data_IF_128800870408
#
_entry.id   IF_128800870408
#
_cell.length_a   1.000
_cell.length_b   1.000
_cell.length_c   1.000
_cell.angle_alpha   90.00
_cell.angle_beta   90.00
_cell.angle_gamma   90.00
#
_symmetry.space_group_name_H-M   'P 1'
#
loop_
_entity.id
_entity.type
_entity.pdbx_description
1 polymer ?
#
# COMPACT_ATOMS: atom_id res chain seq x y z
N UNK A 1 3.40 21.12 4.18
CA UNK A 1 2.95 19.81 4.65
C UNK A 1 3.41 18.50 4.77
N UNK A 2 4.36 18.09 5.03
CA UNK A 2 5.02 17.16 4.48
C UNK A 2 5.11 15.96 4.87
N UNK A 3 4.51 15.14 3.91
CA UNK A 3 4.13 13.38 3.65
C UNK A 3 5.33 12.46 3.64
N UNK A 4 5.65 11.74 4.32
CA UNK A 4 6.82 10.75 4.71
C UNK A 4 6.40 8.98 4.45
N UNK A 5 6.61 8.76 2.77
CA UNK A 5 5.87 6.99 2.67
C UNK A 5 7.34 6.47 2.56
N UNK A 6 7.55 5.61 3.61
CA UNK A 6 8.00 4.18 3.80
C UNK A 6 7.66 3.08 3.08
N UNK A 7 8.13 2.34 2.32
CA UNK A 7 8.22 0.90 1.93
C UNK A 7 9.10 0.61 0.89
N UNK A 8 9.25 -0.28 0.73
CA UNK A 8 10.54 -1.18 -0.35
C UNK A 8 9.06 -0.66 -2.04
N UNK A 9 10.04 -0.65 -2.39
CA UNK A 9 9.92 -0.79 -3.86
C UNK A 9 9.98 -2.20 -4.47
N UNK A 10 8.78 -2.86 -5.47
CA UNK A 10 8.67 -4.23 -5.93
C UNK A 10 8.90 -3.98 -7.64
N UNK A 11 10.02 -4.88 -8.19
CA UNK A 11 9.35 -5.79 -9.05
C UNK A 11 8.26 -6.43 -10.10
N UNK A 12 7.62 -5.96 -10.32
CA UNK A 12 6.02 -6.99 -10.84
C UNK A 12 6.27 -7.54 -11.78
N UNK A 13 5.96 -8.24 -12.18
CA UNK A 13 5.93 -9.61 -13.41
C UNK A 13 4.61 -9.60 -13.81
N UNK A 14 3.57 -9.34 -14.59
CA UNK A 14 2.35 -9.53 -14.99
C UNK A 14 2.47 -10.42 -16.02
N UNK A 15 1.53 -11.37 -15.76
CA UNK A 15 1.09 -12.85 -16.74
C UNK A 15 0.34 -12.48 -16.99
N UNK A 16 -0.54 -11.94 -18.37
CA UNK A 16 -1.62 -12.66 -19.02
C UNK A 16 -1.51 -13.71 -19.98
N UNK A 17 -2.87 -14.32 -20.49
CA UNK A 17 -2.82 -15.50 -21.54
C UNK A 17 -2.02 -15.17 -23.07
N UNK A 18 -2.11 -13.48 -23.33
CA UNK A 18 -1.09 -12.93 -24.57
C UNK A 18 -0.15 -12.37 -23.97
N UNK A 19 0.26 -11.73 -22.61
CA UNK A 19 1.35 -11.08 -22.49
C UNK A 19 2.51 -11.82 -21.32
N UNK A 20 3.67 -11.08 -21.07
CA UNK A 20 4.26 -10.73 -19.96
C UNK A 20 5.00 -9.77 -20.30
N UNK A 21 4.74 -9.03 -18.74
CA UNK A 21 5.20 -7.75 -18.81
C UNK A 21 6.26 -7.39 -17.84
N UNK A 22 7.40 -6.29 -18.02
CA UNK A 22 7.57 -6.14 -16.59
C UNK A 22 7.06 -4.88 -15.81
N UNK A 23 6.98 -4.06 -14.68
CA UNK A 23 7.03 -2.85 -14.40
C UNK A 23 7.33 -3.28 -12.67
N UNK A 24 7.57 -1.52 -12.49
CA UNK A 24 7.80 -0.94 -11.10
C UNK A 24 6.64 -0.93 -10.52
N UNK A 25 6.49 -1.52 -9.00
CA UNK A 25 5.79 -1.89 -8.15
C UNK A 25 5.84 -1.40 -6.88
N UNK A 26 4.61 -1.83 -5.99
CA UNK A 26 5.27 -1.77 -4.28
C UNK A 26 4.15 -0.15 -4.26
N UNK A 27 3.42 -0.04 -2.89
CA UNK A 27 2.57 0.97 -2.72
C UNK A 27 3.48 1.87 -2.76
N UNK A 28 4.79 2.31 -1.84
CA UNK A 28 5.41 3.35 -2.10
C UNK A 28 5.37 4.58 -3.55
N UNK A 29 5.46 3.35 -4.33
CA UNK A 29 5.33 3.74 -5.99
C UNK A 29 4.47 4.38 -6.19
N UNK A 30 3.41 3.19 -6.19
CA UNK A 30 1.64 4.32 -6.55
C UNK A 30 1.62 5.58 -5.72
N UNK A 31 1.66 5.44 -4.75
CA UNK A 31 1.29 6.33 -3.52
C UNK A 31 1.96 7.80 -4.22
N UNK A 32 3.35 7.75 -4.64
CA UNK A 32 4.04 8.50 -4.89
C UNK A 32 3.76 9.51 -6.20
N UNK A 33 2.83 8.64 -6.80
CA UNK A 33 2.25 9.08 -7.94
C UNK A 33 1.28 10.14 -7.88
N UNK A 34 0.62 9.71 -6.80
CA UNK A 34 -0.71 10.57 -6.52
C UNK A 34 -0.36 11.88 -6.01
N UNK A 35 0.74 11.74 -5.04
CA UNK A 35 1.16 12.83 -4.12
C UNK A 35 1.65 13.94 -5.05
N UNK A 36 2.74 13.46 -5.96
CA UNK A 36 3.03 14.29 -7.25
C UNK A 36 1.78 14.79 -7.73
N UNK A 37 1.12 14.27 -8.22
CA UNK A 37 -0.20 14.93 -9.22
C UNK A 37 -0.93 15.79 -8.59
N UNK A 38 -1.14 15.60 -7.56
CA UNK A 38 -1.91 16.55 -6.33
C UNK A 38 -0.85 17.82 -5.92
N UNK A 39 0.26 18.07 -6.29
CA UNK A 39 1.29 18.99 -5.94
C UNK A 39 1.59 19.07 -4.18
N UNK A 40 1.05 17.61 -3.74
CA UNK A 40 1.97 17.16 -2.31
C UNK A 40 3.03 17.39 -2.18
N UNK A 41 3.68 18.12 -0.80
CA UNK A 41 5.15 17.92 -0.40
C UNK A 41 4.93 17.00 0.29
N UNK A 42 6.30 16.03 -0.33
CA UNK A 42 5.80 14.44 0.01
C UNK A 42 7.85 14.27 -0.24
N UNK A 43 8.09 12.97 0.71
CA UNK A 43 9.42 12.63 0.53
C UNK A 43 9.18 10.78 0.81
N UNK A 44 9.62 10.01 -0.72
CA UNK A 44 9.90 8.58 -0.30
C UNK A 44 10.95 8.17 0.11
N UNK A 45 10.78 7.05 1.10
CA UNK A 45 12.07 6.57 1.61
C UNK A 45 11.56 5.18 1.24
N UNK A 46 12.46 4.73 0.22
CA UNK A 46 12.47 3.16 -0.39
C UNK A 46 13.31 2.27 -0.34
N UNK A 47 13.53 1.26 -0.20
CA UNK A 47 14.58 0.00 0.05
C UNK A 47 14.25 -0.89 -1.74
N UNK A 48 15.23 -0.87 -2.26
CA UNK A 48 15.15 -1.83 -3.17
C UNK A 48 16.99 -1.94 -3.85
N UNK A 49 17.20 -2.16 -4.50
CA UNK A 49 18.24 -2.77 -5.16
C UNK A 49 18.48 -2.68 -6.63
N UNK A 50 17.60 -3.00 -7.36
CA UNK A 50 17.57 -2.40 -9.26
C UNK A 50 17.04 -1.14 -9.45
N UNK A 51 17.91 -0.68 -10.04
CA UNK A 51 17.61 0.83 -10.45
C UNK A 51 16.87 1.15 -11.66
N UNK A 52 16.35 0.25 -12.17
CA UNK A 52 15.54 -0.03 -13.22
C UNK A 52 13.62 0.17 -12.82
N UNK A 53 13.57 0.50 -11.22
CA UNK A 53 12.29 0.48 -11.17
C UNK A 53 12.61 2.19 -10.20
N UNK A 54 13.50 2.90 -10.57
CA UNK A 54 13.39 4.67 -10.46
C UNK A 54 13.37 5.42 -11.63
N UNK A 55 13.83 4.31 -12.52
CA UNK A 55 13.80 5.36 -14.25
C UNK A 55 12.52 5.98 -14.57
N UNK A 56 10.97 5.26 -14.03
CA UNK A 56 10.09 6.40 -14.56
C UNK A 56 9.30 6.54 -12.41
N UNK A 57 10.07 6.66 -11.92
CA UNK A 57 9.42 7.16 -10.53
C UNK A 57 9.28 8.92 -10.57
N UNK A 58 8.06 9.43 -10.50
CA UNK A 58 6.99 10.53 -10.67
C UNK A 58 8.08 12.14 -10.43
N UNK A 59 9.04 11.59 -9.24
CA UNK A 59 10.37 12.61 -8.71
C UNK A 59 11.34 12.29 -8.18
N UNK A 60 11.95 12.41 -8.25
CA UNK A 60 13.57 11.65 -8.09
C UNK A 60 13.90 12.50 -6.92
N UNK A 61 13.48 13.45 -6.87
CA UNK A 61 14.11 14.84 -5.75
C UNK A 61 13.75 14.25 -4.87
N UNK A 62 12.18 13.67 -4.57
CA UNK A 62 11.71 13.37 -3.24
C UNK A 62 12.25 11.99 -3.04
N UNK A 63 12.90 11.07 -3.72
CA UNK A 63 13.00 10.01 -3.31
C UNK A 63 14.61 10.02 -2.79
N UNK A 64 13.87 9.32 -1.04
CA UNK A 64 15.71 8.74 -0.32
C UNK A 64 15.91 7.65 -0.87
N UNK A 65 16.62 7.22 -1.39
CA UNK A 65 17.37 5.60 -1.76
C UNK A 65 17.34 4.72 -0.20
N UNK A 66 16.98 3.67 0.08
CA UNK A 66 17.86 2.86 1.13
C UNK A 66 18.39 1.87 -0.36
N UNK A 67 19.88 2.21 -0.58
CA UNK A 67 20.22 0.47 -1.34
C UNK A 67 20.48 -0.49 -0.43
N UNK A 68 19.16 -1.86 -0.88
CA UNK A 68 19.71 -3.24 -0.03
C UNK A 68 20.48 -4.19 -0.87
N UNK A 69 20.28 -5.57 -0.49
CA UNK A 69 21.34 -6.26 -1.10
C UNK A 69 20.01 -7.25 -1.75
N UNK A 70 18.95 -7.27 -2.43
CA UNK A 70 17.60 -7.62 -3.11
C UNK A 70 16.81 -6.46 -3.12
N UNK A 71 15.55 -7.44 -4.05
CA UNK A 71 14.66 -6.39 -4.44
C UNK A 71 13.24 -6.89 -3.95
N UNK A 72 12.04 -6.57 -3.75
CA UNK A 72 10.74 -7.47 -3.46
C UNK A 72 10.41 -7.73 -5.29
N UNK A 73 10.08 -9.16 -5.47
CA UNK A 73 9.41 -9.52 -6.59
C UNK A 73 8.27 -10.45 -6.42
N UNK A 74 7.27 -9.61 -7.86
CA UNK A 74 5.97 -10.23 -7.49
C UNK A 74 5.94 -10.73 -8.97
N UNK A 75 4.93 -12.08 -8.99
CA UNK A 75 4.56 -12.81 -10.01
C UNK A 75 2.87 -12.34 -10.04
N UNK A 76 2.57 -11.76 -10.99
CA UNK A 76 0.84 -11.38 -10.57
C UNK A 76 0.36 -12.25 -12.00
N UNK A 77 -0.02 -13.29 -12.11
CA UNK A 77 -1.06 -14.20 -12.94
C UNK A 77 -2.32 -13.77 -13.01
N UNK A 78 -2.82 -13.28 -14.33
CA UNK A 78 -4.33 -13.31 -14.64
C UNK A 78 -4.73 -14.55 -15.83
N UNK A 79 -5.39 -15.32 -14.73
CA UNK A 79 -5.30 -17.02 -15.93
C UNK A 79 -6.89 -16.80 -16.58
N UNK A 80 -7.44 -15.14 -16.38
CA UNK A 80 -8.78 -15.44 -17.45
C UNK A 80 -8.52 -14.00 -18.04
N UNK A 81 -8.62 -13.73 -19.38
CA UNK A 81 -8.78 -12.23 -19.37
C UNK A 81 -9.87 -11.20 -18.99
N UNK A 82 -10.82 -12.04 -18.95
CA UNK A 82 -12.32 -11.28 -19.00
C UNK A 82 -12.74 -11.21 -17.48
N UNK A 83 -11.84 -11.16 -16.74
CA UNK A 83 -11.96 -11.42 -15.08
C UNK A 83 -10.18 -11.30 -14.16
N UNK A 84 -10.65 -9.65 -13.99
CA UNK A 84 -9.01 -9.30 -13.38
C UNK A 84 -9.02 -9.11 -11.84
N UNK A 85 -10.44 -9.71 -11.11
CA UNK A 85 -10.35 -9.75 -9.98
C UNK A 85 -9.81 -11.66 -9.48
N UNK A 86 -9.28 -12.38 -10.56
CA UNK A 86 -9.44 -13.68 -10.06
C UNK A 86 -7.61 -13.15 -10.64
N UNK A 87 -6.84 -13.35 -9.44
CA UNK A 87 -5.20 -12.78 -9.74
C UNK A 87 -4.34 -14.21 -8.72
N UNK A 88 -3.71 -14.73 -9.73
CA UNK A 88 -2.63 -15.65 -8.54
C UNK A 88 -1.67 -14.84 -7.99
N UNK A 89 -0.59 -14.63 -7.27
CA UNK A 89 0.26 -13.83 -7.15
C UNK A 89 1.41 -14.91 -5.98
N UNK A 90 2.52 -14.71 -6.23
CA UNK A 90 3.56 -15.03 -5.70
C UNK A 90 4.77 -14.07 -5.53
N UNK A 91 5.24 -14.45 -4.61
CA UNK A 91 6.56 -13.45 -4.21
C UNK A 91 8.12 -14.22 -3.86
N UNK A 92 9.04 -13.71 -3.87
CA UNK A 92 10.05 -14.30 -3.43
C UNK A 92 10.54 -13.45 -1.70
N UNK A 93 9.40 -12.80 -1.40
CA UNK A 93 9.58 -12.88 0.04
C UNK A 93 11.09 -11.96 0.59
N UNK A 94 11.72 -11.19 -0.26
CA UNK A 94 12.80 -10.70 -0.20
C UNK A 94 12.70 -9.95 1.58
N UNK A 95 14.09 -10.26 1.80
CA UNK A 95 14.17 -9.90 3.64
C UNK A 95 15.10 -8.89 3.46
N UNK A 96 14.75 -8.12 3.15
CA UNK A 96 15.27 -6.07 2.93
C UNK A 96 14.53 -5.53 4.24
N UNK A 97 14.62 -5.54 5.30
CA UNK A 97 14.45 -4.98 6.39
C UNK A 97 14.20 -3.62 6.53
N UNK A 98 13.77 -2.41 6.18
CA UNK A 98 14.22 -1.19 6.50
C UNK A 98 13.94 -0.83 8.08
N UNK A 99 15.53 -0.16 8.44
CA UNK A 99 15.34 0.02 9.89
C UNK A 99 15.37 0.86 10.11
N UNK A 100 15.63 1.63 11.46
CA UNK A 100 15.18 2.62 12.36
C UNK A 100 16.68 3.28 11.74
N UNK A 101 18.12 2.68 12.28
CA UNK A 101 19.22 3.45 12.04
C UNK A 101 19.37 4.16 10.33
N UNK A 102 18.76 3.33 9.41
CA UNK A 102 18.56 4.18 7.98
C UNK A 102 17.62 5.50 7.56
N UNK A 103 17.01 5.43 8.97
CA UNK A 103 16.06 6.71 8.72
C UNK A 103 16.03 7.94 9.80
N UNK A 104 16.65 8.82 8.79
CA UNK A 104 17.36 10.14 9.43
C UNK A 104 16.66 11.41 8.69
N UNK A 105 15.88 12.13 9.32
CA UNK A 105 15.43 12.99 9.00
C UNK A 105 15.34 14.49 9.67
N UNK A 106 15.93 15.18 9.08
CA UNK A 106 16.34 16.79 8.86
C UNK A 106 15.34 17.51 8.52
N UNK A 107 14.40 17.51 8.02
CA UNK A 107 13.00 18.41 8.08
C UNK A 107 11.66 17.67 9.17
N UNK A 108 10.81 19.10 8.80
CA UNK A 108 9.73 18.66 9.85
C UNK A 108 8.54 17.64 9.32
N UNK A 109 7.97 17.07 9.21
CA UNK A 109 7.20 15.60 9.14
C UNK A 109 5.89 16.28 9.68
N UNK A 110 4.53 15.92 8.46
CA UNK A 110 3.45 16.00 9.55
C UNK A 110 2.67 14.60 9.65
N UNK A 111 3.03 13.66 8.68
CA UNK A 111 2.33 11.99 9.06
C UNK A 111 3.78 10.87 8.06
N UNK A 112 3.46 9.88 8.56
CA UNK A 112 3.95 8.66 7.90
C UNK A 112 3.10 7.89 7.70
N UNK A 113 3.31 7.54 6.14
CA UNK A 113 2.35 6.09 5.47
C UNK A 113 3.47 5.11 5.31
N UNK A 114 3.21 3.92 5.88
CA UNK A 114 3.75 2.83 5.96
C UNK A 114 3.34 2.14 4.97
N UNK A 115 4.33 1.35 4.43
CA UNK A 115 3.87 0.00 3.08
C UNK A 115 4.73 -1.12 2.84
N UNK A 116 4.69 -1.98 4.21
CA UNK A 116 4.94 -3.12 3.72
C UNK A 116 4.69 -4.04 2.85
N UNK A 117 5.52 -4.52 2.25
CA UNK A 117 5.30 -5.62 1.29
C UNK A 117 5.38 -6.83 1.66
N UNK A 118 5.89 -7.49 2.55
CA UNK A 118 5.76 -8.59 3.54
C UNK A 118 6.31 -8.72 5.05
N UNK A 119 5.91 -9.48 5.70
CA UNK A 119 5.92 -9.33 7.48
C UNK A 119 7.20 -8.62 8.11
N UNK A 120 8.04 -8.76 7.23
CA UNK A 120 9.56 -8.25 7.95
C UNK A 120 10.11 -7.34 7.69
N UNK A 121 9.66 -6.36 6.76
CA UNK A 121 9.89 -5.39 6.13
C UNK A 121 10.01 -3.92 7.44
N UNK A 122 9.33 -4.16 7.91
CA UNK A 122 9.52 -3.01 9.32
C UNK A 122 9.45 -3.67 10.78
N UNK A 123 10.54 -4.23 11.34
CA UNK A 123 11.03 -4.68 12.65
C UNK A 123 9.88 -3.90 13.35
N UNK A 124 9.58 -4.26 14.50
CA UNK A 124 9.15 -3.45 15.76
C UNK A 124 9.46 -2.22 16.30
N UNK A 125 10.53 -2.24 16.16
CA UNK A 125 11.93 -1.18 16.55
C UNK A 125 11.75 -0.12 15.73
N UNK A 126 11.48 -0.61 14.36
CA UNK A 126 11.42 0.98 13.19
C UNK A 126 10.35 1.43 13.51
N UNK A 127 9.02 0.70 13.58
CA UNK A 127 7.87 1.63 13.77
C UNK A 127 7.74 2.61 15.18
N UNK A 128 8.01 1.81 15.91
CA UNK A 128 8.59 2.43 17.99
C UNK A 128 9.45 3.65 17.17
N UNK A 129 10.26 3.42 16.68
CA UNK A 129 11.22 4.66 16.23
C UNK A 129 9.68 5.33 15.53
N UNK A 130 9.21 5.56 14.36
CA UNK A 130 8.57 6.26 13.70
C UNK A 130 7.94 6.61 15.04
N UNK A 131 6.89 6.18 16.13
CA UNK A 131 6.36 7.02 16.83
C UNK A 131 6.54 8.00 17.72
N UNK A 132 8.17 7.68 18.33
CA UNK A 132 8.51 8.89 18.76
C UNK A 132 8.66 10.12 18.22
N UNK A 133 7.84 10.38 16.88
CA UNK A 133 7.65 11.82 16.43
C UNK A 133 6.53 12.35 16.57
N UNK A 134 5.56 11.74 17.01
CA UNK A 134 4.19 12.47 17.49
C UNK A 134 3.30 12.96 16.65
N UNK A 135 3.48 11.81 15.47
CA UNK A 135 2.73 12.28 14.11
C UNK A 135 2.31 11.09 13.91
N UNK A 136 0.73 11.83 12.97
CA UNK A 136 0.14 10.27 12.47
C UNK A 136 0.60 9.43 11.62
N UNK A 137 0.25 8.32 12.00
CA UNK A 137 0.65 7.11 11.36
C UNK A 137 -0.44 6.37 10.62
N UNK A 138 -0.16 6.61 8.94
CA UNK A 138 -1.32 5.57 8.35
C UNK A 138 -0.42 4.29 7.76
N UNK A 139 -0.92 3.05 7.89
CA UNK A 139 -0.37 1.66 7.86
C UNK A 139 -1.37 1.01 6.90
N UNK A 140 -0.26 0.66 6.00
CA UNK A 140 -0.98 -0.60 4.89
C UNK A 140 -0.96 -1.72 5.66
N UNK A 141 -1.55 -2.46 5.91
CA UNK A 141 -1.67 -4.03 6.93
C UNK A 141 -0.98 -5.10 5.69
N UNK A 142 -1.06 -5.03 4.51
CA UNK A 142 -1.36 -6.23 3.48
C UNK A 142 -0.02 -6.76 3.71
N UNK A 143 1.31 -6.09 3.40
CA UNK A 143 2.31 -7.25 4.13
C UNK A 143 2.32 -7.46 5.03
N UNK A 144 2.17 -7.21 6.46
CA UNK A 144 2.00 -8.11 7.42
C UNK A 144 1.64 -9.19 7.78
N UNK A 145 0.42 -8.89 6.74
CA UNK A 145 0.01 -10.50 6.75
C UNK A 145 0.15 -11.26 5.94
N UNK A 146 1.05 -11.16 4.72
CA UNK A 146 1.59 -12.25 4.10
C UNK A 146 2.44 -12.83 4.25
N UNK A 147 2.74 -13.97 4.38
CA UNK A 147 3.76 -15.01 4.20
C UNK A 147 4.07 -16.19 3.35
N UNK A 148 5.38 -16.81 3.04
CA UNK A 148 4.95 -17.89 1.71
C UNK A 148 4.38 -18.89 2.91
N UNK A 149 3.84 -20.02 1.30
CA UNK A 149 3.19 -21.06 1.59
C UNK A 149 4.21 -22.05 0.61
N UNK A 150 3.49 -22.21 -0.41
CA UNK A 150 4.30 -23.70 -1.38
C UNK A 150 5.29 -23.07 -1.99
N UNK A 151 6.26 -23.70 -2.37
CA UNK A 151 7.39 -23.09 -2.92
C UNK A 151 7.33 -23.38 -4.25
N UNK A 152 7.16 -22.81 -5.47
CA UNK A 152 7.03 -22.78 -6.91
C UNK A 152 7.58 -22.67 -7.76
N UNK A 153 9.48 -21.87 -7.66
CA UNK A 153 10.12 -22.72 -8.49
C UNK A 153 11.23 -22.44 -6.95
N UNK A 154 12.64 -22.02 -7.44
CA UNK A 154 13.75 -21.38 -6.93
C UNK A 154 13.72 -20.83 -5.81
N UNK A 155 12.94 -19.67 -6.26
CA UNK A 155 13.11 -18.51 -5.72
C UNK A 155 11.45 -17.86 -4.76
N UNK A 156 10.64 -18.05 -5.39
CA UNK A 156 9.04 -17.78 -5.81
C UNK A 156 8.25 -18.85 -5.11
N UNK A 157 7.50 -18.00 -4.16
CA UNK A 157 6.30 -19.11 -3.47
C UNK A 157 5.16 -18.30 -3.15
N UNK A 158 4.11 -19.23 -3.22
CA UNK A 158 2.81 -18.38 -3.10
C UNK A 158 2.51 -17.91 -2.23
N UNK A 159 1.49 -16.86 -1.90
CA UNK A 159 1.47 -15.98 -0.99
C UNK A 159 0.08 -16.99 0.02
N UNK A 160 0.32 -17.05 1.35
CA UNK A 160 -0.71 -17.30 2.56
C UNK A 160 -0.80 -15.69 2.99
N UNK A 161 -2.52 -15.69 3.55
CA UNK A 161 -2.55 -14.41 4.72
C UNK A 161 -2.35 -15.14 6.19
N UNK A 162 -1.66 -14.47 6.97
CA UNK A 162 -1.71 -14.85 8.46
C UNK A 162 -1.64 -13.84 9.26
N UNK A 163 -2.55 -13.79 10.41
CA UNK A 163 -2.52 -13.06 10.84
C UNK A 163 -1.35 -13.06 12.27
N UNK A 164 -0.29 -12.19 12.30
CA UNK A 164 1.04 -12.22 13.30
C UNK A 164 0.62 -12.05 14.49
N UNK A 165 1.86 -12.90 15.44
CA UNK A 165 1.21 -13.15 16.73
C UNK A 165 1.37 -11.46 17.18
N UNK A 166 2.72 -10.94 16.49
CA UNK A 166 2.70 -9.76 17.00
C UNK A 166 2.05 -8.58 17.08
N UNK A 167 0.97 -8.48 16.49
CA UNK A 167 -0.09 -7.32 15.89
C UNK A 167 -0.64 -6.31 16.93
N UNK A 168 -0.59 -6.29 18.23
CA UNK A 168 -0.86 -5.93 18.97
C UNK A 168 0.16 -4.71 18.95
N UNK A 169 1.41 -5.27 19.27
CA UNK A 169 2.72 -4.20 19.28
C UNK A 169 3.01 -3.26 17.70
N UNK A 170 2.69 -4.04 16.67
CA UNK A 170 2.71 -3.08 15.37
C UNK A 170 1.52 -2.16 15.37
N UNK A 171 0.16 -2.65 15.68
CA UNK A 171 -1.02 -1.74 16.20
C UNK A 171 -1.27 -0.58 16.92
N UNK A 172 -0.26 -0.81 17.92
CA UNK A 172 -0.31 0.23 19.46
C UNK A 172 0.42 1.76 18.53
N UNK A 173 -0.71 2.80 18.52
CA UNK A 173 -0.11 4.32 18.31
C UNK A 173 -0.43 4.45 16.71
N UNK A 174 -1.10 3.42 16.27
CA UNK A 174 -1.52 3.80 14.39
C UNK A 174 -2.90 4.38 14.75
N UNK A 175 -2.54 5.35 13.83
CA UNK A 175 -3.64 6.28 13.56
C UNK A 175 -4.91 6.04 12.21
N UNK A 176 -4.77 5.35 11.69
CA UNK A 176 -5.27 4.56 10.72
C UNK A 176 -4.58 3.59 9.87
N UNK A 177 -5.45 2.69 10.02
CA UNK A 177 -5.27 0.94 9.03
C UNK A 177 -5.87 0.67 7.55
N UNK A 178 -5.84 0.26 6.30
CA UNK A 178 -5.69 -0.06 5.39
C UNK A 178 -5.65 -1.73 4.97
N UNK A 179 -6.70 -2.27 4.76
CA UNK A 179 -6.94 -3.46 4.43
C UNK A 179 -7.97 -3.66 3.02
N UNK A 180 -7.76 -4.93 2.56
CA UNK A 180 -8.99 -5.54 2.27
C UNK A 180 -9.65 -5.79 2.79
N UNK A 181 -10.75 -6.45 2.13
CA UNK A 181 -12.27 -7.14 3.24
C UNK A 181 -11.52 -8.58 3.16
N UNK A 182 -10.95 -9.09 2.62
CA UNK A 182 -10.34 -10.60 3.39
C UNK A 182 -9.32 -10.41 4.23
N UNK A 183 -8.35 -9.79 4.09
CA UNK A 183 -7.94 -9.23 5.29
C UNK A 183 -7.98 -8.48 6.49
N UNK A 184 -9.46 -8.02 6.45
CA UNK A 184 -10.05 -7.50 7.72
C UNK A 184 -10.56 -8.65 8.76
N UNK A 185 -11.37 -9.49 7.55
CA UNK A 185 -11.75 -11.24 8.37
C UNK A 185 -10.76 -11.69 9.01
N UNK A 186 -9.69 -11.65 8.49
CA UNK A 186 -8.66 -12.33 9.41
C UNK A 186 -8.02 -11.21 10.31
N UNK A 187 -8.01 -10.21 10.73
CA UNK A 187 -7.48 -9.11 11.59
C UNK A 187 -8.52 -8.89 13.13
N UNK A 188 -9.80 -8.44 12.43
CA UNK A 188 -10.81 -8.79 13.09
C UNK A 188 -11.68 -9.71 13.52
N UNK A 189 -11.69 -10.48 14.63
CA UNK A 189 -12.61 -11.85 14.86
C UNK A 189 -14.15 -11.04 15.42
N UNK A 190 -15.21 -11.47 14.59
CA UNK A 190 -16.56 -11.42 14.49
C UNK A 190 -16.89 -9.23 14.28
N UNK A 191 -15.57 -8.96 13.48
CA UNK A 191 -16.12 -7.24 13.40
C UNK A 191 -16.00 -6.63 14.37
N UNK A 192 -14.96 -7.07 15.04
CA UNK A 192 -14.77 -6.47 16.57
C UNK A 192 -13.53 -5.18 16.49
N UNK A 193 -14.25 -3.83 15.80
CA UNK A 193 -13.36 -3.16 15.39
C UNK A 193 -12.85 -2.05 16.87
N UNK A 194 -13.34 -2.28 17.49
CA UNK A 194 -13.09 -1.91 18.41
C UNK A 194 -12.20 -2.51 19.63
N UNK A 195 -11.64 -3.48 19.00
CA UNK A 195 -10.26 -4.71 19.65
C UNK A 195 -8.72 -3.58 19.94
N UNK A 196 -8.44 -2.69 18.81
CA UNK A 196 -7.61 -2.04 19.16
C UNK A 196 -8.10 -0.55 19.14
N UNK A 197 -6.82 0.41 19.23
CA UNK A 197 -7.28 1.63 19.47
C UNK A 197 -6.78 2.58 18.46
N UNK A 198 -7.15 2.44 17.23
CA UNK A 198 -7.47 2.95 16.13
C UNK A 198 -8.82 4.19 15.72
N UNK A 199 -7.97 5.04 15.59
CA UNK A 199 -8.89 5.93 15.28
C UNK A 199 -9.81 5.84 13.45
N UNK A 200 -9.16 5.22 12.47
CA UNK A 200 -9.84 4.65 11.30
C UNK A 200 -9.39 3.75 10.50
N UNK A 201 -10.18 2.95 10.44
CA UNK A 201 -10.04 1.71 10.13
C UNK A 201 -10.88 1.30 8.58
N UNK A 202 -10.13 1.43 7.32
CA UNK A 202 -10.41 1.67 6.01
C UNK A 202 -10.18 0.24 5.30
N UNK A 203 -11.59 -0.35 4.68
CA UNK A 203 -11.82 -1.55 4.05
C UNK A 203 -12.07 -1.35 2.74
N UNK A 204 -11.13 -1.90 1.85
CA UNK A 204 -11.42 -1.83 0.24
C UNK A 204 -12.16 -3.17 -0.23
N UNK A 205 -13.13 -3.14 -1.07
CA UNK A 205 -13.64 -4.25 -1.29
C UNK A 205 -13.92 -4.28 -2.68
N UNK A 206 -13.00 -4.06 -4.03
CA UNK A 206 -12.92 -4.07 -5.00
C UNK A 206 -14.25 -3.16 -5.59
N UNK A 207 -15.10 -3.55 -6.49
CA UNK A 207 -16.09 -3.20 -7.32
C UNK A 207 -17.40 -2.95 -6.15
N UNK A 208 -17.36 -3.44 -5.07
CA UNK A 208 -18.17 -3.39 -4.00
C UNK A 208 -18.24 -1.87 -3.37
N UNK A 209 -17.04 -1.49 -3.21
CA UNK A 209 -16.47 0.25 -2.38
C UNK A 209 -15.67 -0.01 -1.34
N UNK A 210 -15.97 0.72 -0.16
CA UNK A 210 -15.27 0.69 1.12
C UNK A 210 -15.93 0.55 2.32
N UNK A 211 -15.66 0.45 3.50
CA UNK A 211 -16.34 0.71 4.39
C UNK A 211 -15.39 1.37 5.30
N UNK A 212 -15.39 2.45 5.95
CA UNK A 212 -14.63 2.75 7.09
C UNK A 212 -15.53 3.28 8.18
N UNK A 213 -14.31 2.46 9.34
CA UNK A 213 -14.89 2.54 10.22
C UNK A 213 -14.08 3.34 11.46
N UNK A 214 -14.99 4.76 12.24
CA UNK A 214 -14.41 5.57 12.81
C UNK A 214 -15.69 6.01 14.21
N UNK A 215 -15.68 5.16 14.93
CA UNK A 215 -16.74 5.17 15.70
C UNK A 215 -18.21 4.43 15.48
N UNK A 216 -18.56 4.89 14.06
CA UNK A 216 -19.52 4.51 13.10
C UNK A 216 -18.84 4.07 11.93
N UNK A 217 -19.70 3.19 11.20
CA UNK A 217 -19.53 2.42 10.05
C UNK A 217 -19.76 3.56 8.92
N UNK A 218 -19.35 4.35 8.22
CA UNK A 218 -19.52 4.59 6.78
C UNK A 218 -19.06 3.63 5.52
N UNK A 219 -20.15 3.75 4.23
CA UNK A 219 -20.09 2.95 3.51
C UNK A 219 -19.93 3.92 2.34
N UNK A 220 -18.79 3.77 1.46
CA UNK A 220 -19.12 4.13 -0.27
C UNK A 220 -18.54 3.73 -0.96
N UNK A 221 -19.83 4.07 -1.60
CA UNK A 221 -19.65 2.75 -2.63
C UNK A 221 -18.36 3.59 -4.22
N UNK A 222 -18.48 2.08 -5.10
CA UNK A 222 -17.24 2.18 -5.40
C UNK A 222 -17.90 3.06 -6.75
N UNK A 223 -17.02 4.02 -7.90
CA UNK A 223 -17.44 4.87 -9.14
C UNK A 223 -17.77 3.19 -10.23
N UNK A 224 -18.67 3.19 -11.14
CA UNK A 224 -18.36 2.22 -12.71
C UNK A 224 -17.57 2.45 -12.85
N UNK A 225 -16.47 1.72 -13.51
CA UNK A 225 -15.81 1.60 -14.77
C UNK A 225 -16.09 1.16 -15.68
N UNK A 226 -16.44 0.91 -16.92
CA UNK A 226 -16.71 -0.09 -18.08
C UNK A 226 -15.98 -0.71 -18.66
N UNK A 227 -14.40 -0.03 -18.89
CA UNK A 227 -13.64 -0.58 -19.40
C UNK A 227 -11.87 -0.35 -18.43
N UNK A 228 -11.95 -1.73 -17.66
CA UNK A 228 -10.81 -1.69 -16.71
C UNK A 228 -9.58 -2.32 -17.41
N UNK A 229 -8.16 -1.01 -17.67
CA UNK A 229 -7.16 -1.36 -18.26
C UNK A 229 -6.46 -2.40 -17.18
N UNK A 230 -6.55 -1.53 -15.67
CA UNK A 230 -5.09 -2.21 -15.06
C UNK A 230 -5.86 -2.15 -13.67
N UNK A 231 -5.73 -2.82 -12.56
CA UNK A 231 -6.25 -2.92 -11.23
C UNK A 231 -5.17 -2.96 -10.23
N UNK A 232 -3.52 -3.23 -10.70
CA UNK A 232 -2.35 -3.21 -10.25
C UNK A 232 -2.21 -1.55 -9.71
N UNK A 233 -1.90 -1.61 -8.14
CA UNK A 233 -1.95 -0.39 -7.25
C UNK A 233 -2.97 -0.16 -7.40
N UNK A 234 -4.36 -0.32 -7.62
CA UNK A 234 -5.71 0.59 -7.09
C UNK A 234 -5.85 0.97 -5.94
N UNK A 235 -5.55 -0.15 -4.75
CA UNK A 235 -5.73 -0.35 -2.98
C UNK A 235 -4.25 1.02 -3.00
N UNK A 236 -3.38 1.24 -3.57
CA UNK A 236 -2.48 1.96 -2.78
C UNK A 236 -2.95 3.44 -3.60
N UNK A 237 -3.39 3.63 -4.68
CA UNK A 237 -3.80 4.56 -5.13
C UNK A 237 -4.84 5.29 -3.93
N UNK A 238 -6.17 4.53 -3.86
CA UNK A 238 -6.97 4.91 -3.08
C UNK A 238 -6.43 5.34 -1.62
N UNK A 239 -5.72 4.15 -1.00
CA UNK A 239 -4.91 5.02 0.70
C UNK A 239 -4.79 6.58 0.49
N UNK A 240 -3.59 6.56 -0.65
CA UNK A 240 -2.52 7.87 -1.39
C UNK A 240 -4.41 8.90 -1.35
N UNK A 241 -5.13 8.89 -1.72
CA UNK A 241 -5.72 9.66 -2.39
C UNK A 241 -6.63 9.71 -0.64
N UNK A 242 -7.18 8.98 -0.03
CA UNK A 242 -7.54 9.27 1.07
C UNK A 242 -6.86 9.75 2.14
N UNK A 243 -5.53 9.43 1.96
CA UNK A 243 -4.83 10.29 3.13
C UNK A 243 -4.39 11.61 2.68
N UNK A 244 -4.19 11.79 1.04
CA UNK A 244 -4.42 13.52 0.75
C UNK A 244 -5.79 14.15 1.71
N UNK A 245 -6.62 13.90 1.13
CA UNK A 245 -8.01 14.78 1.61
C UNK A 245 -8.21 14.38 3.24
N UNK A 246 -7.70 13.74 4.03
CA UNK A 246 -7.55 13.19 5.84
C UNK A 246 -6.64 14.62 5.90
N UNK A 247 -5.64 14.87 5.66
CA UNK A 247 -4.84 15.87 5.60
C UNK A 247 -5.10 17.54 5.74
N UNK A 248 -6.31 17.45 4.35
CA UNK A 248 -6.77 18.79 4.07
C UNK A 248 -8.12 18.80 5.33
N UNK A 249 -7.68 18.13 5.97
CA UNK A 249 -9.38 18.01 7.23
C UNK A 249 -10.36 17.65 6.94
N UNK A 250 -10.72 17.23 5.25
CA UNK A 250 -11.72 16.75 4.82
C UNK A 250 -12.52 15.45 6.05
N UNK A 251 -13.89 15.20 6.14
CA UNK A 251 -14.81 14.36 6.48
C UNK A 251 -13.90 12.86 6.29
N UNK A 252 -14.07 11.69 6.83
CA UNK A 252 -13.71 10.35 6.56
C UNK A 252 -14.59 10.23 5.41
N UNK A 253 -16.05 10.72 5.19
CA UNK A 253 -16.66 10.08 4.11
C UNK A 253 -16.53 11.03 3.16
N UNK A 254 -15.57 12.05 2.94
CA UNK A 254 -15.41 12.82 1.85
C UNK A 254 -14.21 12.49 1.53
N UNK A 255 -13.07 12.28 2.32
CA UNK A 255 -11.93 11.26 1.91
C UNK A 255 -11.85 10.01 1.22
N UNK A 256 -12.62 9.08 1.68
CA UNK A 256 -13.58 7.82 0.91
C UNK A 256 -14.15 8.07 -0.69
N UNK A 257 -14.98 8.77 -0.58
CA UNK A 257 -15.78 9.14 -2.28
C UNK A 257 -14.77 10.09 -3.03
N UNK A 258 -13.52 10.51 -2.53
CA UNK A 258 -12.49 11.35 -3.20
C UNK A 258 -11.69 9.72 -3.83
N UNK A 259 -11.55 9.28 -2.75
CA UNK A 259 -10.26 7.98 -2.67
C UNK A 259 -10.40 7.30 -3.82
N UNK A 260 -12.52 6.76 -3.93
CA UNK A 260 -12.78 5.76 -4.59
C UNK A 260 -12.90 6.23 -6.11
N UNK A 261 -13.05 8.01 -6.25
CA UNK A 261 -12.89 8.33 -7.65
C UNK A 261 -11.67 8.16 -7.87
N UNK A 262 -10.33 8.69 -7.34
CA UNK A 262 -9.10 8.56 -8.10
C UNK A 262 -9.14 6.95 -7.95
N UNK A 263 -9.34 6.11 -7.55
CA UNK A 263 -8.90 4.80 -7.67
C UNK A 263 -9.99 3.82 -9.14
N UNK A 264 -10.79 4.67 -9.27
CA UNK A 264 -11.63 4.55 -10.71
C UNK A 264 -10.77 4.96 -11.65
N UNK A 265 -10.51 6.27 -11.42
CA UNK A 265 -9.92 6.74 -12.51
C UNK A 265 -8.42 6.23 -13.04
N UNK A 266 -7.59 5.53 -11.91
CA UNK A 266 -7.00 4.86 -12.36
C UNK A 266 -6.65 3.41 -12.59
N UNK A 267 -8.05 2.76 -12.73
CA UNK A 267 -8.40 2.12 -13.13
C UNK A 267 -8.56 1.63 -14.73
N UNK A 268 -8.70 2.99 -15.61
CA UNK A 268 -8.80 3.18 -16.69
C UNK A 268 -7.91 3.08 -17.52
N UNK A 269 -6.27 3.07 -16.84
CA UNK A 269 -4.49 3.17 -17.28
C UNK A 269 -4.14 2.48 -16.75
N UNK A 270 -2.86 1.59 -17.56
CA UNK A 270 -1.92 1.12 -17.40
C UNK A 270 -0.90 1.95 -16.34
N UNK A 271 -0.17 1.08 -15.06
CA UNK A 271 0.83 1.75 -14.56
C UNK A 271 0.03 2.32 -13.55
N UNK A 272 0.83 3.82 -12.81
CA UNK A 272 0.20 4.31 -11.51
C UNK A 272 -0.47 5.71 -11.90
N UNK A 273 -1.36 5.86 -11.22
CA UNK A 273 -1.85 6.98 -11.46
C UNK A 273 -1.63 7.90 -12.36
N UNK A 274 -2.48 8.83 -13.21
CA UNK A 274 -2.27 9.90 -14.03
C UNK A 274 -3.47 10.36 -14.34
N UNK A 275 -3.49 12.04 -13.68
CA UNK A 275 -5.12 12.70 -14.23
C UNK A 275 -5.37 12.50 -15.40
N UNK A 276 -6.45 12.53 -16.04
CA UNK A 276 -7.44 12.34 -17.34
C UNK A 276 -7.19 13.65 -18.15
N UNK A 277 -6.98 14.92 -17.16
CA UNK A 277 -7.26 15.87 -17.63
C UNK A 277 -6.14 17.27 -17.90
#
# INVERSE_FOLDING_TARGET
MTIVVIGPLAQDQIITQNSKTYAAGGASYFQSFVFEEFNMDYVAVANFNNLDLIRDFPNLGNLIPIVGDDTHYFINEYPENDNLDIRKQYSNFANIPILKDQLEFVFEIDVFVLNPLNRNDFPVETIDYLKTFDVPIYLSMQGFLRIPDEKIDDKNYSIKLEKPDNLDDILNGITAIFLDESEAKLVFDDDNYSRYDIDEIVITNASEGSRIICGNEIKIEAFEVEDIADSTGCGDTYMAAYILKRLLLDSPEEAGEFASLIASEKLMSFGPYKSLI
#
